data_IF_496176765991
#
_entry.id   IF_496176765991
#
_cell.length_a   1.000
_cell.length_b   1.000
_cell.length_c   1.000
_cell.angle_alpha   90.00
_cell.angle_beta   90.00
_cell.angle_gamma   90.00
#
_symmetry.space_group_name_H-M   'P 1'
#
loop_
_entity.id
_entity.type
_entity.pdbx_description
1 polymer ?
#
# COMPACT_ATOMS: atom_id res chain seq x y z
N UNK A 1 -11.72 -1.51 14.28
CA UNK A 1 -10.62 -1.79 15.49
C UNK A 1 -9.47 -2.19 14.77
N UNK A 2 -9.58 -3.59 15.21
CA UNK A 2 -8.19 -4.09 13.47
C UNK A 2 -8.04 -3.31 12.72
N UNK A 3 -8.93 -3.06 11.68
CA UNK A 3 -8.73 -2.12 10.39
C UNK A 3 -7.72 -1.03 10.92
N UNK A 4 -8.32 -0.24 11.97
CA UNK A 4 -7.35 1.08 12.25
C UNK A 4 -6.02 0.49 13.11
N UNK A 5 -6.08 -0.50 13.16
CA UNK A 5 -4.41 -0.88 14.34
C UNK A 5 -3.62 -1.51 12.94
N UNK A 6 -4.28 -2.48 12.30
CA UNK A 6 -2.72 -2.72 11.48
C UNK A 6 -2.74 -1.55 10.18
N UNK A 7 -3.53 -0.61 10.21
CA UNK A 7 -3.03 0.24 8.95
C UNK A 7 -2.55 1.37 10.02
N UNK A 8 -2.32 1.68 11.06
CA UNK A 8 -1.52 2.39 12.13
C UNK A 8 -0.01 1.70 11.96
N UNK A 9 0.06 0.69 11.86
CA UNK A 9 1.17 -0.81 11.67
C UNK A 9 1.54 -0.32 10.59
N UNK A 10 0.79 -0.43 9.54
CA UNK A 10 1.57 -0.51 8.23
C UNK A 10 1.93 1.05 7.42
N UNK A 11 1.41 2.45 8.29
CA UNK A 11 1.87 3.16 7.84
C UNK A 11 3.79 3.68 7.76
N UNK A 12 4.15 3.28 8.85
CA UNK A 12 5.76 3.33 8.60
C UNK A 12 6.64 2.26 7.99
N UNK A 13 5.80 1.54 7.41
CA UNK A 13 6.14 0.16 6.17
C UNK A 13 6.00 0.86 4.78
N UNK A 14 5.04 1.17 4.44
CA UNK A 14 4.67 1.99 3.02
C UNK A 14 5.78 3.41 2.71
N UNK A 15 5.44 3.83 3.97
CA UNK A 15 6.24 5.18 4.41
C UNK A 15 7.82 4.65 3.86
N UNK A 16 8.78 4.23 4.24
CA UNK A 16 9.67 3.30 4.12
C UNK A 16 9.92 3.36 2.83
N UNK A 17 8.83 3.00 1.89
CA UNK A 17 9.23 3.03 0.47
C UNK A 17 9.61 4.49 -0.22
N UNK A 18 8.33 5.13 0.40
CA UNK A 18 8.39 6.40 0.02
C UNK A 18 9.77 7.54 0.25
N UNK A 19 10.75 7.31 1.42
CA UNK A 19 11.62 7.75 1.61
C UNK A 19 12.72 7.10 0.78
N UNK A 20 12.82 5.61 0.80
CA UNK A 20 13.61 5.19 -0.08
C UNK A 20 13.36 5.75 -1.40
N UNK A 21 12.43 5.97 -2.16
CA UNK A 21 12.28 6.61 -3.51
C UNK A 21 12.59 7.81 -3.57
N UNK A 22 12.99 8.69 -2.42
CA UNK A 22 13.63 10.07 -2.61
C UNK A 22 15.21 10.11 -2.07
N UNK A 23 15.12 8.66 -1.86
CA UNK A 23 16.98 8.42 -1.94
C UNK A 23 17.78 8.60 -3.17
N UNK A 24 16.95 8.05 -3.94
CA UNK A 24 17.24 7.87 -5.37
C UNK A 24 17.13 9.13 -6.71
N UNK A 25 16.80 10.45 -5.84
CA UNK A 25 16.92 11.63 -6.63
C UNK A 25 18.54 12.06 -7.18
N UNK A 26 19.30 11.70 -6.23
CA UNK A 26 21.17 12.06 -5.87
C UNK A 26 21.46 11.66 -7.73
N UNK A 27 21.28 10.70 -8.67
CA UNK A 27 21.96 9.98 -10.29
C UNK A 27 22.63 9.60 -9.38
N UNK A 28 23.02 8.91 -8.29
CA UNK A 28 24.14 8.34 -8.31
C UNK A 28 24.16 7.12 -7.10
N UNK A 29 24.13 6.19 -7.86
CA UNK A 29 23.74 5.06 -7.39
C UNK A 29 24.59 4.36 -6.00
N UNK A 30 25.72 4.39 -5.79
CA UNK A 30 26.49 4.21 -4.82
C UNK A 30 26.26 4.68 -3.62
N UNK A 31 25.73 6.44 -3.40
CA UNK A 31 25.26 6.93 -2.48
C UNK A 31 23.51 7.06 -2.51
N UNK A 32 22.64 6.41 -3.37
CA UNK A 32 21.50 6.62 -3.04
C UNK A 32 20.81 5.55 -2.64
N UNK A 33 21.89 4.28 -2.83
CA UNK A 33 21.60 2.90 -2.20
C UNK A 33 22.15 3.15 -0.31
N UNK A 34 22.92 3.83 -0.32
CA UNK A 34 23.77 4.23 0.71
C UNK A 34 22.70 5.07 1.80
N UNK A 35 22.31 5.87 1.33
CA UNK A 35 21.42 6.98 1.81
C UNK A 35 19.80 6.09 1.94
N UNK A 36 19.54 5.28 1.29
CA UNK A 36 18.26 4.50 1.44
C UNK A 36 18.30 3.53 2.37
N UNK A 37 19.57 3.28 2.38
CA UNK A 37 19.44 2.16 3.58
C UNK A 37 20.28 3.07 5.11
N UNK A 38 20.32 3.85 5.17
CA UNK A 38 20.47 5.09 6.14
C UNK A 38 19.32 4.86 7.62
N UNK A 39 18.98 4.40 8.75
CA UNK A 39 18.17 4.23 9.20
C UNK A 39 17.53 5.77 9.71
N UNK A 40 18.64 6.69 9.99
CA UNK A 40 17.71 7.74 10.64
C UNK A 40 17.43 9.08 9.65
N UNK A 41 17.85 8.89 8.36
CA UNK A 41 17.33 9.82 6.81
C UNK A 41 15.95 8.97 7.07
N UNK A 42 15.75 7.59 7.10
CA UNK A 42 14.51 7.07 6.87
C UNK A 42 13.63 7.66 7.92
N UNK A 43 14.17 7.35 8.76
CA UNK A 43 12.72 8.08 9.98
C UNK A 43 12.42 9.18 9.92
N UNK A 44 13.50 10.11 9.69
CA UNK A 44 13.28 11.58 9.63
C UNK A 44 12.29 11.76 8.04
N UNK A 45 12.61 11.19 6.86
CA UNK A 45 11.35 11.07 6.07
C UNK A 45 10.14 10.55 6.39
N UNK A 46 10.04 9.73 7.10
CA UNK A 46 8.93 8.41 7.38
C UNK A 46 8.08 9.08 7.98
N UNK A 47 8.62 10.18 8.68
CA UNK A 47 7.66 11.10 9.70
C UNK A 47 7.62 12.37 9.28
N UNK A 48 8.13 12.74 8.46
CA UNK A 48 7.59 14.23 7.76
C UNK A 48 6.44 14.02 6.81
N UNK A 49 7.04 12.87 5.81
CA UNK A 49 5.64 12.38 5.03
C UNK A 49 4.37 12.40 5.27
N UNK A 50 4.34 11.65 6.71
CA UNK A 50 3.27 11.05 7.51
C UNK A 50 2.65 12.33 8.36
N UNK A 51 3.56 12.83 9.27
CA UNK A 51 2.88 14.19 9.41
C UNK A 51 2.40 15.13 8.39
N UNK A 52 2.73 15.07 7.30
CA UNK A 52 2.24 16.24 6.23
C UNK A 52 0.83 15.69 5.56
N UNK A 53 0.86 14.04 5.83
CA UNK A 53 -0.25 13.21 5.18
C UNK A 53 -1.43 13.28 6.15
N UNK A 54 -1.18 13.62 7.44
CA UNK A 54 -2.07 14.06 8.74
C UNK A 54 -2.43 15.65 8.67
N UNK A 55 -1.66 16.42 8.04
CA UNK A 55 -1.67 17.86 8.11
C UNK A 55 -2.78 18.23 7.06
N UNK A 56 -2.89 17.44 6.05
CA UNK A 56 -3.65 17.37 4.65
C UNK A 56 -4.78 16.98 5.00
N UNK A 57 -5.03 15.53 6.10
CA UNK A 57 -6.38 15.00 6.65
C UNK A 57 -7.14 15.80 7.09
N UNK A 58 -6.53 16.61 7.85
CA UNK A 58 -6.68 18.00 8.63
C UNK A 58 -8.08 18.61 7.54
N UNK A 59 -7.23 19.16 6.78
CA UNK A 59 -8.24 19.64 5.52
C UNK A 59 -8.98 19.50 4.85
N UNK A 60 -9.44 17.76 5.25
CA UNK A 60 -10.82 17.31 4.86
C UNK A 60 -10.89 16.79 3.62
N UNK A 61 -11.80 15.82 3.20
CA UNK A 61 -11.79 15.10 2.27
C UNK A 61 -11.75 15.10 0.80
N UNK A 62 -12.16 16.85 0.53
CA UNK A 62 -11.81 17.59 -0.74
C UNK A 62 -10.44 17.75 -0.96
N UNK A 63 -9.82 17.79 -0.16
CA UNK A 63 -7.68 17.76 -0.35
C UNK A 63 -7.65 16.33 -0.01
N UNK A 64 -7.62 15.35 0.26
CA UNK A 64 -7.30 14.27 0.20
C UNK A 64 -7.61 13.81 -0.95
N UNK A 65 -8.79 13.76 -1.28
CA UNK A 65 -9.61 13.53 -2.66
C UNK A 65 -8.43 13.97 -3.69
N UNK A 66 -7.98 15.29 -3.91
CA UNK A 66 -7.37 16.02 -4.83
C UNK A 66 -6.32 15.45 -5.09
N UNK A 67 -5.15 15.18 -3.97
CA UNK A 67 -4.20 14.65 -3.65
C UNK A 67 -3.88 13.24 -4.05
N UNK A 68 -4.79 12.25 -3.70
CA UNK A 68 -5.09 10.95 -3.97
C UNK A 68 -4.88 10.50 -5.23
N UNK A 69 -5.93 11.30 -5.50
CA UNK A 69 -6.43 11.34 -7.56
C UNK A 69 -4.88 11.21 -8.33
N UNK A 70 -4.49 13.20 -8.23
CA UNK A 70 -2.98 12.99 -8.98
C UNK A 70 -1.73 11.93 -8.43
N UNK A 71 -2.11 11.82 -7.41
CA UNK A 71 -0.52 10.81 -6.95
C UNK A 71 -1.09 8.97 -7.31
N UNK A 72 -2.46 9.06 -7.54
CA UNK A 72 -2.55 7.38 -7.68
C UNK A 72 -2.18 7.44 -9.17
N UNK A 73 -2.41 8.33 -9.99
CA UNK A 73 -2.10 8.28 -11.56
C UNK A 73 -0.68 8.87 -11.90
N UNK A 74 -0.17 9.87 -11.07
CA UNK A 74 1.40 10.10 -11.37
C UNK A 74 2.12 8.95 -10.66
N UNK A 75 1.96 8.89 -9.56
CA UNK A 75 3.22 7.74 -8.94
C UNK A 75 2.49 6.19 -8.58
N UNK A 76 1.60 6.17 -9.16
CA UNK A 76 1.31 4.66 -9.09
C UNK A 76 0.75 3.99 -10.48
N UNK A 77 -0.30 4.52 -11.55
CA UNK A 77 -0.50 4.03 -12.68
C UNK A 77 0.74 4.16 -14.17
N UNK A 78 1.32 5.48 -13.91
CA UNK A 78 2.14 5.79 -14.64
C UNK A 78 3.39 5.02 -14.56
N UNK A 79 4.23 5.22 -13.05
CA UNK A 79 5.30 4.33 -13.17
C UNK A 79 4.70 2.91 -13.47
N UNK A 80 3.93 2.36 -12.83
CA UNK A 80 3.63 0.84 -13.27
C UNK A 80 3.51 0.93 -14.59
N UNK A 81 2.73 1.30 -15.65
CA UNK A 81 2.74 1.29 -16.74
C UNK A 81 4.12 1.36 -17.62
N UNK A 82 4.72 2.50 -17.11
CA UNK A 82 6.55 2.54 -17.83
C UNK A 82 7.25 1.35 -17.20
N UNK A 83 6.92 0.86 -16.08
CA UNK A 83 7.74 -0.31 -15.72
C UNK A 83 7.70 -1.03 -16.93
N UNK A 84 6.26 -1.93 -17.22
CA UNK A 84 5.94 -2.81 -18.24
C UNK A 84 6.45 -2.50 -19.74
N UNK A 85 6.29 -1.37 -20.13
CA UNK A 85 6.69 -0.78 -21.56
C UNK A 85 7.99 -0.68 -21.43
N UNK A 86 8.89 -0.58 -20.14
CA UNK A 86 10.08 -0.63 -20.42
C UNK A 86 10.78 -2.07 -20.77
N UNK A 87 10.10 -2.93 -19.97
CA UNK A 87 10.90 -4.64 -19.79
C UNK A 87 10.32 -4.75 -21.32
N UNK A 88 9.43 -4.80 -22.22
CA UNK A 88 8.94 -4.85 -23.41
C UNK A 88 9.89 -4.05 -24.42
N UNK A 89 10.08 -3.10 -24.31
CA UNK A 89 11.26 -2.34 -25.06
C UNK A 89 12.68 -2.81 -24.96
N UNK A 90 13.50 -3.25 -23.70
CA UNK A 90 14.05 -4.41 -23.61
C UNK A 90 14.39 -5.23 -23.98
N UNK A 91 13.65 -6.31 -23.60
CA UNK A 91 13.31 -7.52 -24.50
C UNK A 91 13.34 -7.53 -26.07
N UNK A 92 12.31 -6.84 -26.83
CA UNK A 92 12.81 -6.51 -28.29
C UNK A 92 13.84 -5.82 -28.27
N UNK A 93 14.71 -5.35 -27.78
CA UNK A 93 16.04 -4.73 -28.17
C UNK A 93 17.04 -5.75 -27.85
N UNK A 94 17.04 -6.70 -27.92
CA UNK A 94 18.05 -7.82 -27.51
C UNK A 94 17.84 -8.33 -25.84
N UNK A 95 17.74 -7.63 -25.37
CA UNK A 95 17.98 -7.67 -23.80
C UNK A 95 17.86 -9.18 -22.94
N UNK A 96 18.79 -9.56 -22.22
CA UNK A 96 18.85 -11.02 -21.71
C UNK A 96 17.96 -11.06 -20.51
N UNK A 97 16.96 -11.51 -20.49
CA UNK A 97 15.93 -11.60 -19.31
C UNK A 97 16.43 -12.70 -18.09
N UNK A 98 16.46 -12.01 -16.64
CA UNK A 98 17.40 -12.54 -15.84
C UNK A 98 16.09 -13.97 -15.28
N UNK A 99 15.29 -13.90 -15.73
CA UNK A 99 14.12 -14.85 -15.26
C UNK A 99 14.68 -16.09 -16.00
N UNK A 100 14.89 -17.40 -14.68
CA UNK A 100 14.61 -18.68 -15.31
C UNK A 100 13.40 -19.37 -15.29
N UNK A 101 12.93 -19.42 -16.39
CA UNK A 101 11.28 -20.48 -16.52
C UNK A 101 11.64 -21.72 -15.93
N UNK A 102 12.99 -22.54 -16.13
CA UNK A 102 13.10 -23.69 -15.88
C UNK A 102 13.50 -24.22 -14.81
N UNK A 103 13.40 -23.16 -13.95
CA UNK A 103 14.18 -23.91 -12.62
C UNK A 103 12.77 -23.51 -11.43
N UNK A 104 13.20 -22.82 -10.56
CA UNK A 104 12.55 -21.91 -8.99
C UNK A 104 11.46 -21.07 -9.44
N UNK A 105 10.50 -21.55 -10.83
CA UNK A 105 9.73 -20.60 -10.85
C UNK A 105 7.94 -20.84 -9.77
N UNK A 106 8.40 -22.40 -8.97
CA UNK A 106 7.27 -21.96 -7.61
C UNK A 106 8.27 -22.31 -6.61
N UNK A 107 7.95 -21.52 -5.41
CA UNK A 107 8.76 -21.59 -4.21
C UNK A 107 8.69 -22.61 -3.76
N UNK A 108 9.57 -23.16 -3.53
CA UNK A 108 9.43 -24.44 -2.15
C UNK A 108 8.74 -24.15 -0.85
N UNK A 109 7.57 -24.82 -0.21
CA UNK A 109 6.73 -24.10 0.56
C UNK A 109 7.34 -25.52 1.86
N UNK A 110 8.07 -25.93 1.29
CA UNK A 110 9.11 -27.05 2.52
C UNK A 110 9.50 -25.74 3.82
N UNK A 111 10.33 -25.21 2.48
CA UNK A 111 10.85 -23.98 3.71
C UNK A 111 9.84 -23.04 4.37
N UNK A 112 10.23 -22.77 5.59
CA UNK A 112 9.20 -22.15 6.38
C UNK A 112 8.97 -20.21 5.89
N UNK A 113 10.69 -19.68 5.75
CA UNK A 113 10.76 -18.63 5.33
C UNK A 113 10.17 -18.18 4.32
N UNK A 114 9.92 -19.07 3.11
CA UNK A 114 8.94 -18.69 1.42
C UNK A 114 7.64 -18.75 1.77
N UNK A 115 7.07 -19.85 3.10
CA UNK A 115 5.45 -19.21 3.31
C UNK A 115 5.51 -18.01 3.64
N UNK A 116 6.54 -17.59 4.85
CA UNK A 116 6.94 -15.92 5.59
C UNK A 116 6.74 -14.98 4.47
N UNK A 117 7.18 -15.26 3.39
CA UNK A 117 7.45 -14.58 2.20
C UNK A 117 6.26 -14.45 1.55
N UNK A 118 5.44 -15.60 0.91
CA UNK A 118 4.41 -16.00 0.23
C UNK A 118 3.21 -15.32 0.94
N UNK A 119 3.24 -15.25 2.18
CA UNK A 119 2.29 -14.53 3.13
C UNK A 119 2.37 -12.94 2.38
N UNK A 120 3.06 -12.22 2.37
CA UNK A 120 2.87 -11.52 2.30
C UNK A 120 2.75 -10.83 1.06
N UNK A 121 2.23 -11.83 0.40
CA UNK A 121 1.46 -11.27 -1.07
C UNK A 121 0.10 -11.01 -1.04
N UNK A 122 -0.02 -11.79 0.26
CA UNK A 122 -1.70 -11.07 0.49
C UNK A 122 -2.09 -9.69 0.35
N UNK A 123 -0.93 -9.10 1.43
CA UNK A 123 -0.89 -7.45 1.50
C UNK A 123 -1.17 -6.42 0.04
N UNK A 124 -0.62 -7.18 -1.09
CA UNK A 124 -0.61 -6.39 -2.09
C UNK A 124 -1.95 -6.44 -3.05
N UNK A 125 -3.30 -7.41 -2.23
CA UNK A 125 -4.81 -7.82 -3.04
C UNK A 125 -5.17 -7.06 -1.71
N UNK A 126 -4.89 -6.95 -0.81
CA UNK A 126 -6.12 -6.13 0.13
C UNK A 126 -6.33 -4.77 0.55
N UNK A 127 -7.27 -4.29 1.20
CA UNK A 127 -7.29 -3.31 0.91
C UNK A 127 -8.89 -2.69 -0.12
N UNK A 128 -9.40 -3.50 -1.02
CA UNK A 128 -10.77 -3.09 -1.26
C UNK A 128 -11.52 -2.89 -0.45
N UNK A 129 -11.81 -3.27 0.67
CA UNK A 129 -12.44 -3.25 1.67
C UNK A 129 -12.71 -1.84 2.13
N UNK A 130 -11.66 -1.16 1.86
CA UNK A 130 -11.52 0.39 2.53
C UNK A 130 -12.23 1.32 1.20
N UNK A 131 -12.86 0.76 0.23
CA UNK A 131 -14.14 1.75 -0.59
C UNK A 131 -15.16 1.41 -0.10
N UNK A 132 -15.66 0.63 1.06
CA UNK A 132 -16.46 0.52 1.67
C UNK A 132 -17.11 1.64 2.77
N UNK A 133 -15.91 2.11 3.57
CA UNK A 133 -16.29 3.27 4.50
C UNK A 133 -16.93 4.45 3.54
N UNK A 134 -16.77 4.41 2.23
CA UNK A 134 -17.08 5.76 1.61
C UNK A 134 -18.07 5.37 0.62
N UNK A 135 -18.92 4.19 0.92
CA UNK A 135 -19.80 3.57 -0.20
C UNK A 135 -21.24 4.61 -0.19
N UNK A 136 -21.02 5.17 1.06
CA UNK A 136 -22.70 6.45 0.84
C UNK A 136 -22.32 7.87 0.51
N UNK A 137 -21.15 7.88 -0.22
CA UNK A 137 -20.56 8.63 -0.87
C UNK A 137 -21.10 8.75 -2.49
N UNK A 138 -21.26 7.14 -2.94
CA UNK A 138 -21.10 6.96 -4.10
C UNK A 138 -22.07 6.82 -4.50
N UNK A 139 -22.42 7.71 -5.89
CA UNK A 139 -23.62 7.62 -6.81
C UNK A 139 -24.10 6.06 -7.06
N UNK A 140 -25.70 5.53 -7.08
CA UNK A 140 -25.73 4.48 -6.99
C UNK A 140 -25.09 3.40 -6.47
N UNK A 141 -24.52 3.03 -5.32
CA UNK A 141 -23.75 2.30 -5.27
C UNK A 141 -23.80 0.91 -5.29
N UNK A 142 -25.01 0.18 -5.41
CA UNK A 142 -25.42 -0.83 -5.50
C UNK A 142 -25.08 -1.09 -6.67
N UNK A 143 -24.47 -0.71 -7.61
CA UNK A 143 -24.01 -0.94 -8.70
C UNK A 143 -22.99 -0.13 -9.24
N UNK A 144 -22.47 0.72 -9.18
CA UNK A 144 -21.33 1.63 -8.99
C UNK A 144 -19.91 0.35 -8.29
N UNK A 145 -20.18 0.74 -6.66
CA UNK A 145 -19.46 0.01 -5.61
C UNK A 145 -18.90 -1.67 -6.45
N UNK A 146 -20.07 -2.35 -6.54
CA UNK A 146 -19.19 -3.54 -7.35
C UNK A 146 -18.26 -3.87 -8.55
N UNK A 147 -18.58 -2.34 -9.52
CA UNK A 147 -17.65 -2.32 -10.66
C UNK A 147 -16.71 -2.16 -10.12
N UNK A 148 -16.61 -0.78 -9.66
CA UNK A 148 -15.47 -0.18 -9.09
C UNK A 148 -14.70 -1.44 -8.08
N UNK A 149 -14.95 -2.26 -7.57
CA UNK A 149 -14.02 -2.91 -6.76
C UNK A 149 -13.71 -4.20 -7.44
N UNK A 150 -14.40 -4.43 -8.57
CA UNK A 150 -13.82 -5.54 -9.80
C UNK A 150 -12.90 -5.34 -10.58
N UNK A 151 -13.56 -3.81 -10.87
CA UNK A 151 -11.99 -3.11 -12.49
C UNK A 151 -10.68 -2.85 -10.94
N UNK A 152 -11.06 -2.00 -9.90
CA UNK A 152 -9.59 -1.90 -9.43
C UNK A 152 -8.80 -3.36 -8.82
N UNK A 153 -9.72 -4.44 -8.68
CA UNK A 153 -8.64 -5.65 -8.63
C UNK A 153 -7.96 -6.23 -9.59
N UNK A 154 -9.26 -6.16 -10.75
CA UNK A 154 -7.95 -6.32 -12.14
C UNK A 154 -7.27 -5.66 -12.00
N UNK A 155 -7.16 -4.16 -12.41
CA UNK A 155 -6.01 -3.82 -12.11
C UNK A 155 -4.74 -3.40 -11.77
N UNK A 156 -5.60 -4.24 -10.14
CA UNK A 156 -4.37 -4.46 -9.49
C UNK A 156 -3.14 -5.34 -9.61
N UNK A 157 -4.29 -6.40 -9.60
CA UNK A 157 -3.99 -8.12 -10.13
C UNK A 157 -2.81 -7.49 -12.11
N UNK A 158 -3.29 -7.11 -12.23
CA UNK A 158 -1.95 -6.58 -14.05
C UNK A 158 -0.83 -6.07 -13.56
N UNK A 159 -1.00 -4.73 -12.35
CA UNK A 159 -0.12 -4.08 -11.73
C UNK A 159 1.32 -5.06 -11.73
N UNK A 160 0.71 -5.68 -10.28
CA UNK A 160 1.87 -6.45 -9.45
C UNK A 160 2.33 -7.67 -10.14
N UNK A 161 1.33 -8.50 -11.10
CA UNK A 161 1.95 -9.32 -11.73
C UNK A 161 3.15 -9.03 -13.16
N UNK A 162 2.77 -8.00 -13.53
CA UNK A 162 3.46 -7.60 -14.71
C UNK A 162 4.42 -6.81 -13.86
N UNK A 163 4.22 -6.22 -13.20
CA UNK A 163 5.62 -5.11 -12.72
C UNK A 163 5.98 -6.26 -11.91
N UNK A 164 6.15 -7.44 -11.55
CA UNK A 164 6.88 -8.46 -10.61
C UNK A 164 7.90 -8.98 -11.94
N UNK A 165 7.19 -9.13 -12.94
CA UNK A 165 8.18 -9.81 -14.51
C UNK A 165 8.96 -8.82 -14.67
N UNK A 166 8.36 -7.58 -14.95
CA UNK A 166 9.14 -6.26 -15.23
C UNK A 166 10.62 -6.44 -14.10
N UNK A 167 10.64 -6.48 -13.21
CA UNK A 167 11.47 -6.44 -12.46
C UNK A 167 12.46 -7.79 -12.60
N UNK A 168 11.76 -8.75 -12.51
CA UNK A 168 12.76 -9.83 -12.85
C UNK A 168 13.25 -9.86 -13.84
N UNK A 169 12.90 -9.67 -15.18
CA UNK A 169 13.58 -9.43 -16.33
C UNK A 169 14.76 -8.69 -15.96
N UNK A 170 14.77 -7.76 -15.31
CA UNK A 170 16.24 -6.74 -15.67
C UNK A 170 17.54 -6.77 -13.89
N UNK A 171 16.33 -7.69 -13.51
CA UNK A 171 17.03 -7.72 -11.81
C UNK A 171 17.40 -9.13 -11.67
N UNK A 172 18.78 -9.46 -11.26
CA UNK A 172 19.44 -10.89 -10.79
C UNK A 172 18.55 -11.47 -9.42
N UNK A 173 18.06 -13.09 -9.25
CA UNK A 173 17.91 -13.09 -8.21
C UNK A 173 18.62 -12.77 -6.97
N UNK A 174 19.78 -12.95 -6.46
CA UNK A 174 20.84 -12.52 -5.85
C UNK A 174 21.03 -10.88 -5.84
N UNK A 175 20.05 -9.99 -6.28
CA UNK A 175 20.26 -9.05 -6.48
C UNK A 175 18.86 -7.89 -5.98
N UNK A 176 18.19 -8.60 -5.59
CA UNK A 176 16.54 -8.48 -5.23
C UNK A 176 16.73 -8.09 -3.75
N UNK A 177 16.45 -6.57 -3.55
CA UNK A 177 16.03 -5.69 -1.95
C UNK A 177 14.75 -5.62 -1.95
N UNK A 178 14.01 -5.88 -0.86
CA UNK A 178 12.82 -5.68 -0.74
C UNK A 178 12.21 -4.24 -0.99
N UNK A 179 12.84 -3.08 -0.43
CA UNK A 179 12.94 -1.96 -0.41
C UNK A 179 13.41 -1.25 -1.98
N UNK A 180 14.34 -1.51 -2.49
CA UNK A 180 14.92 -0.79 -3.41
C UNK A 180 15.21 -1.30 -4.63
N UNK A 181 14.78 -2.60 -4.98
CA UNK A 181 14.62 -3.03 -6.33
C UNK A 181 14.00 -2.51 -7.13
N UNK A 182 12.90 -2.03 -6.94
CA UNK A 182 11.89 -1.02 -7.79
C UNK A 182 12.46 -0.13 -8.40
N UNK A 183 13.46 0.70 -7.86
CA UNK A 183 14.64 1.85 -8.25
C UNK A 183 15.76 1.76 -9.01
N UNK A 184 16.14 0.68 -8.34
CA UNK A 184 17.29 -0.26 -9.08
C UNK A 184 16.82 -0.43 -10.09
N UNK A 185 15.55 -0.93 -10.70
CA UNK A 185 14.69 -1.58 -11.50
C UNK A 185 14.74 -0.45 -13.11
N UNK A 186 14.42 0.81 -12.70
CA UNK A 186 13.85 1.75 -13.41
C UNK A 186 15.39 2.09 -13.80
N UNK A 187 16.52 2.47 -12.94
CA UNK A 187 17.71 2.86 -13.34
C UNK A 187 18.45 2.14 -14.10
N UNK A 188 18.37 0.82 -13.94
CA UNK A 188 18.69 -0.38 -15.13
C UNK A 188 18.35 -0.45 -16.59
N UNK A 189 16.62 0.15 -16.32
CA UNK A 189 16.06 0.19 -17.65
C UNK A 189 16.31 1.79 -18.72
N UNK A 190 16.21 2.60 -17.73
CA UNK A 190 17.15 4.23 -18.10
C UNK A 190 18.39 4.14 -18.32
N UNK A 191 18.89 3.39 -18.10
CA UNK A 191 20.70 3.49 -18.42
C UNK A 191 20.51 2.28 -19.95
N UNK A 192 19.84 1.61 -19.81
CA UNK A 192 19.55 0.71 -21.43
C UNK A 192 19.50 1.54 -22.41
N UNK A 193 18.27 2.30 -22.56
CA UNK A 193 17.79 3.41 -23.36
C UNK A 193 18.26 4.65 -23.39
N UNK A 194 19.74 5.01 -22.34
CA UNK A 194 20.40 5.95 -22.11
C UNK A 194 19.30 7.44 -21.63
N UNK A 195 18.12 7.06 -21.00
CA UNK A 195 17.85 8.34 -20.43
C UNK A 195 17.65 8.29 -19.23
N UNK A 196 19.11 8.01 -18.47
CA UNK A 196 19.14 7.94 -16.87
C UNK A 196 18.60 9.15 -15.88
N UNK A 197 18.46 10.47 -17.23
CA UNK A 197 17.90 11.78 -16.39
C UNK A 197 16.88 11.50 -15.64
N UNK A 198 15.90 10.45 -15.96
CA UNK A 198 14.46 10.11 -15.73
C UNK A 198 14.42 9.55 -14.25
N UNK A 199 15.75 8.61 -13.86
CA UNK A 199 15.96 8.13 -12.61
C UNK A 199 15.13 9.27 -11.39
N UNK A 200 15.33 10.59 -11.47
CA UNK A 200 14.76 11.21 -10.38
C UNK A 200 13.33 11.84 -10.53
N UNK A 201 13.29 11.26 -11.71
CA UNK A 201 11.57 12.14 -11.97
C UNK A 201 10.56 11.23 -11.31
N UNK A 202 11.08 9.66 -11.68
CA UNK A 202 10.36 8.83 -11.18
C UNK A 202 10.33 8.34 -9.66
N UNK A 203 11.74 8.84 -9.27
CA UNK A 203 11.65 8.60 -7.44
C UNK A 203 10.73 10.00 -6.94
N UNK A 204 10.94 10.93 -7.35
CA UNK A 204 9.61 12.02 -6.89
C UNK A 204 8.63 11.25 -7.12
N UNK A 205 8.06 11.21 -8.18
CA UNK A 205 6.79 10.40 -8.59
C UNK A 205 6.39 9.62 -7.51
N UNK A 206 7.25 8.24 -7.48
CA UNK A 206 6.92 7.18 -6.58
C UNK A 206 6.44 7.27 -4.70
N UNK A 207 7.36 8.49 -4.69
CA UNK A 207 7.11 8.86 -3.11
C UNK A 207 5.95 10.14 -3.02
N UNK A 208 5.43 10.74 -4.35
CA UNK A 208 4.62 11.71 -4.14
C UNK A 208 3.10 9.98 -4.03
N UNK A 209 3.36 9.12 -5.27
CA UNK A 209 2.34 8.43 -5.07
C UNK A 209 2.13 7.33 -3.79
N UNK A 210 3.17 7.30 -2.87
CA UNK A 210 3.10 7.11 -1.52
C UNK A 210 2.34 7.58 -0.24
N UNK A 211 2.99 9.10 -0.66
CA UNK A 211 1.62 9.87 -0.11
C UNK A 211 0.75 10.33 0.01
N UNK A 212 -0.33 10.21 -1.40
CA UNK A 212 -1.24 9.74 -1.91
C UNK A 212 -2.08 8.57 -1.28
N UNK A 213 -0.89 7.73 -1.62
CA UNK A 213 -1.94 6.47 -0.91
C UNK A 213 -1.85 6.74 0.44
N UNK A 214 -0.90 6.92 1.51
CA UNK A 214 -1.27 6.97 2.70
C UNK A 214 -2.10 8.41 2.90
N UNK A 215 -2.44 9.02 2.46
CA UNK A 215 -3.49 10.09 2.34
C UNK A 215 -4.69 9.84 2.86
N UNK A 216 -5.31 8.53 1.33
CA UNK A 216 -6.72 7.52 1.65
C UNK A 216 -6.63 6.70 2.63
N UNK A 217 -5.65 5.90 2.88
CA UNK A 217 -5.48 5.26 4.55
C UNK A 217 -5.69 5.56 5.68
N UNK A 218 -4.67 7.26 5.98
CA UNK A 218 -5.05 7.73 7.23
C UNK A 218 -6.43 8.37 7.62
N UNK A 219 -7.43 8.88 6.07
CA UNK A 219 -8.51 9.24 6.32
C UNK A 219 -9.48 8.20 6.53
N UNK A 220 -9.79 6.60 5.58
CA UNK A 220 -10.75 6.06 5.66
C UNK A 220 -10.74 5.64 7.25
N UNK A 221 -9.72 4.51 7.69
CA UNK A 221 -9.90 4.03 9.12
C UNK A 221 -10.13 4.78 10.05
N UNK A 222 -9.56 5.75 10.10
CA UNK A 222 -9.71 6.88 11.25
C UNK A 222 -11.47 7.60 11.20
N UNK A 223 -11.70 7.66 9.86
CA UNK A 223 -13.47 7.83 9.70
C UNK A 223 -13.71 6.87 10.20
N UNK A 224 -13.85 5.50 10.38
CA UNK A 224 -14.52 4.23 10.82
C UNK A 224 -14.27 4.43 12.05
N UNK A 225 -13.18 4.51 13.10
CA UNK A 225 -12.97 4.48 14.24
C UNK A 225 -13.89 5.90 14.97
N UNK A 226 -13.80 6.61 14.24
CA UNK A 226 -14.78 7.45 14.64
C UNK A 226 -16.48 7.47 14.84
N UNK A 227 -16.68 6.12 13.80
CA UNK A 227 -18.29 6.05 13.99
C UNK A 227 -18.62 4.90 14.47
N UNK A 228 -17.47 4.43 15.15
CA UNK A 228 -16.96 3.67 16.32
C UNK A 228 -17.49 4.59 17.70
N UNK A 229 -16.74 5.17 17.88
CA UNK A 229 -16.90 6.44 18.85
C UNK A 229 -18.38 7.07 19.25
N UNK A 230 -18.97 7.20 17.85
CA UNK A 230 -19.71 8.21 17.88
C UNK A 230 -21.38 7.24 18.50
N UNK A 231 -20.83 5.66 18.03
CA UNK A 231 -21.46 4.55 18.44
C UNK A 231 -21.77 4.02 19.87
N UNK A 232 -20.83 5.06 20.74
CA UNK A 232 -20.72 4.83 22.27
C UNK A 232 -19.98 4.07 22.60
N UNK A 233 -19.26 3.59 21.71
CA UNK A 233 -18.06 1.86 22.36
C UNK A 233 -16.26 2.87 22.33
N UNK A 234 -16.34 4.32 22.30
CA UNK A 234 -14.84 4.91 22.51
C UNK A 234 -15.31 6.10 23.67
N UNK A 235 -14.37 6.68 24.15
CA UNK A 235 -14.49 7.84 25.24
C UNK A 235 -14.81 8.84 24.37
N UNK A 236 -15.39 10.12 24.82
CA UNK A 236 -15.75 11.14 24.21
C UNK A 236 -14.60 11.50 23.47
N UNK A 237 -13.60 11.63 24.02
CA UNK A 237 -12.53 12.43 23.71
C UNK A 237 -12.13 12.05 21.84
N UNK A 238 -12.25 10.66 21.94
CA UNK A 238 -12.03 10.15 20.63
C UNK A 238 -13.40 10.94 19.34
N UNK A 239 -14.35 11.40 20.01
CA UNK A 239 -15.24 12.00 19.13
C UNK A 239 -15.36 13.70 19.01
N UNK A 240 -14.02 13.87 19.19
CA UNK A 240 -13.35 15.48 19.06
C UNK A 240 -13.38 15.78 17.67
N UNK A 241 -13.97 16.79 17.02
CA UNK A 241 -13.54 17.36 15.62
C UNK A 241 -13.06 18.47 15.40
N UNK A 242 -12.07 18.71 14.26
CA UNK A 242 -11.57 20.55 13.97
C UNK A 242 -13.17 21.00 13.79
N UNK A 243 -12.79 22.47 13.28
CA UNK A 243 -14.19 23.60 12.66
C UNK A 243 -14.60 23.02 11.95
N UNK A 244 -14.20 21.85 10.59
CA UNK A 244 -14.95 21.21 9.44
C UNK A 244 -15.42 19.85 9.45
N UNK A 245 -14.97 19.35 10.63
CA UNK A 245 -15.89 17.73 10.59
C UNK A 245 -14.99 17.06 11.18
N UNK A 246 -14.05 16.94 10.85
CA UNK A 246 -12.71 16.20 10.84
C UNK A 246 -12.15 15.75 12.45
N UNK A 247 -12.15 14.34 12.63
CA UNK A 247 -11.80 13.74 13.89
C UNK A 247 -10.47 14.05 13.93
N UNK A 248 -9.87 14.99 14.55
CA UNK A 248 -8.90 15.64 14.97
C UNK A 248 -8.22 14.21 15.57
N UNK A 249 -8.51 14.29 17.10
CA UNK A 249 -7.70 13.68 17.91
C UNK A 249 -7.24 12.21 17.85
N UNK A 250 -8.30 11.44 16.80
CA UNK A 250 -7.63 10.68 16.94
C UNK A 250 -6.50 10.08 15.35
N UNK A 251 -6.37 11.93 14.77
CA UNK A 251 -5.34 11.72 13.84
C UNK A 251 -4.22 12.12 14.61
N UNK A 252 -4.44 12.89 15.96
CA UNK A 252 -3.02 12.85 16.35
C UNK A 252 -2.69 11.80 16.91
N UNK A 253 -3.60 11.03 17.58
CA UNK A 253 -3.21 9.20 18.70
C UNK A 253 -2.68 8.63 17.77
N UNK A 254 -3.00 8.93 16.55
CA UNK A 254 -2.40 7.73 15.38
C UNK A 254 -1.20 8.46 14.65
N UNK A 255 -0.95 9.18 15.08
CA UNK A 255 0.04 10.01 14.72
C UNK A 255 1.48 9.64 15.63
N UNK A 256 0.88 9.99 16.69
CA UNK A 256 1.75 9.79 18.24
C UNK A 256 1.65 8.01 17.91
N UNK A 257 1.38 7.07 17.84
CA UNK A 257 2.06 5.92 18.00
C UNK A 257 2.58 5.56 16.68
N UNK A 258 2.23 6.18 15.25
CA UNK A 258 3.30 5.77 13.85
C UNK A 258 4.55 6.76 14.31
N UNK A 259 4.74 7.70 15.15
CA UNK A 259 6.08 8.09 15.73
C UNK A 259 6.42 7.47 16.90
N UNK A 260 6.26 6.43 17.45
CA UNK A 260 6.65 5.52 18.02
C UNK A 260 7.22 4.71 17.47
N UNK A 261 6.18 3.85 16.86
CA UNK A 261 7.00 2.66 15.92
C UNK A 261 7.75 3.37 14.84
N UNK A 262 7.75 4.25 14.23
CA UNK A 262 9.11 4.73 14.01
C UNK A 262 10.26 4.98 14.43
N UNK A 263 10.41 5.27 15.49
CA UNK A 263 11.81 5.08 16.59
C UNK A 263 12.08 3.66 16.36
N UNK A 264 11.55 2.90 16.08
CA UNK A 264 11.97 1.22 16.10
C UNK A 264 13.10 1.31 15.33
N UNK A 265 13.62 2.19 14.05
CA UNK A 265 14.53 2.34 12.70
C UNK A 265 15.73 2.25 13.73
N UNK A 266 16.03 2.84 14.84
CA UNK A 266 17.03 3.04 15.90
C UNK A 266 17.44 1.81 15.99
N UNK A 267 16.36 1.00 16.72
CA UNK A 267 17.60 -0.32 17.29
C UNK A 267 16.98 -1.42 16.58
N UNK A 268 16.36 -1.30 15.34
CA UNK A 268 16.65 -2.05 14.42
C UNK A 268 17.81 -2.33 13.55
N UNK A 269 18.06 -3.55 13.10
CA UNK A 269 19.48 -3.59 12.18
C UNK A 269 20.01 -2.95 11.22
N UNK A 270 18.51 -3.30 10.55
CA UNK A 270 18.79 -2.78 9.07
C UNK A 270 17.19 -1.62 8.50
N UNK A 271 16.97 -0.65 7.66
CA UNK A 271 15.81 -0.20 6.64
C UNK A 271 15.02 -1.67 6.39
N UNK A 272 15.35 -2.41 6.04
CA UNK A 272 14.80 -3.85 5.09
C UNK A 272 14.45 -4.65 6.37
N UNK A 273 15.12 -5.22 7.50
CA UNK A 273 14.71 -5.41 8.72
C UNK A 273 13.26 -4.93 9.13
N UNK A 274 13.50 -3.81 9.41
CA UNK A 274 12.09 -2.91 10.08
C UNK A 274 11.34 -3.32 9.22
N UNK A 275 11.32 -2.73 8.05
CA UNK A 275 9.82 -2.75 6.92
C UNK A 275 10.20 -4.10 6.28
N UNK A 276 10.54 -5.60 6.74
CA UNK A 276 10.01 -6.42 6.54
C UNK A 276 9.12 -7.24 8.18
N UNK A 277 9.65 -6.81 8.95
CA UNK A 277 8.67 -7.38 10.36
C UNK A 277 7.60 -6.68 10.44
N UNK A 278 7.28 -5.85 10.31
CA UNK A 278 6.37 -4.36 10.30
C UNK A 278 4.86 -5.26 9.46
N UNK A 279 5.83 -5.43 7.94
CA UNK A 279 5.01 -6.10 7.02
C UNK A 279 4.48 -7.29 6.94
N UNK A 280 5.02 -8.21 8.24
CA UNK A 280 4.54 -9.26 8.48
C UNK A 280 3.77 -9.48 9.53
N UNK A 281 3.65 -7.98 10.23
CA UNK A 281 2.91 -8.12 11.63
C UNK A 281 1.63 -7.33 10.90
N UNK A 282 1.26 -6.50 10.25
CA UNK A 282 0.29 -5.85 9.18
C UNK A 282 -0.44 -6.82 8.48
N UNK A 283 0.05 -8.11 7.98
CA UNK A 283 -0.68 -9.00 6.94
C UNK A 283 -0.98 -9.91 8.02
N UNK A 284 -0.84 -10.35 9.39
CA UNK A 284 -1.18 -11.05 10.37
C UNK A 284 -2.42 -10.61 10.71
N UNK A 285 -2.31 -8.84 10.85
CA UNK A 285 -3.64 -8.48 11.73
C UNK A 285 -4.32 -8.13 9.99
N UNK A 286 -4.64 -8.22 9.21
CA UNK A 286 -5.03 -7.97 8.04
C UNK A 286 -5.65 -9.43 7.72
N UNK A 287 -5.33 -10.26 7.95
CA UNK A 287 -5.57 -11.54 7.78
C UNK A 287 -6.61 -12.05 9.01
N UNK A 288 -6.44 -11.56 10.46
CA UNK A 288 -7.35 -12.20 11.46
C UNK A 288 -8.48 -10.98 10.96
N UNK A 289 -8.42 -9.94 10.58
CA UNK A 289 -9.31 -8.72 10.41
C UNK A 289 -10.39 -9.51 9.36
N UNK A 290 -9.77 -10.03 8.38
CA UNK A 290 -11.04 -10.73 6.98
C UNK A 290 -11.46 -11.86 7.34
N UNK A 291 -11.04 -12.89 8.40
CA UNK A 291 -11.95 -14.05 8.38
C UNK A 291 -12.68 -13.84 9.44
N UNK A 292 -12.69 -12.52 10.34
CA UNK A 292 -13.50 -11.84 11.16
C UNK A 292 -14.96 -11.30 10.30
N UNK A 293 -14.26 -10.75 9.47
CA UNK A 293 -15.34 -10.56 8.27
C UNK A 293 -15.78 -10.89 7.66
N UNK A 294 -15.76 -12.23 6.72
CA UNK A 294 -16.23 -13.35 6.51
C UNK A 294 -17.39 -13.72 7.39
N UNK A 295 -16.93 -14.34 8.81
CA UNK A 295 -17.20 -15.42 9.57
C UNK A 295 -18.66 -13.95 9.37
N UNK A 296 -18.59 -12.86 9.87
CA UNK A 296 -19.79 -11.51 9.95
C UNK A 296 -20.37 -11.64 8.69
N UNK A 297 -20.04 -12.15 7.61
CA UNK A 297 -20.68 -12.29 6.58
C UNK A 297 -21.88 -13.13 5.90
N UNK A 298 -21.26 -14.81 6.90
CA UNK A 298 -21.99 -15.67 6.83
C UNK A 298 -22.93 -15.43 8.32
N UNK A 299 -22.71 -14.91 9.17
CA UNK A 299 -23.31 -14.72 10.40
C UNK A 299 -24.86 -14.52 9.79
N UNK A 300 -24.13 -12.66 8.70
CA UNK A 300 -25.75 -12.41 8.27
C UNK A 300 -26.32 -12.96 7.63
N UNK A 301 -25.87 -13.71 6.67
CA UNK A 301 -26.58 -14.45 5.75
C UNK A 301 -27.63 -15.25 6.23
N UNK A 302 -27.27 -16.05 7.51
CA UNK A 302 -28.35 -16.81 7.97
C UNK A 302 -28.93 -16.05 9.00
N UNK A 303 -28.91 -15.28 9.57
CA UNK A 303 -29.47 -14.76 10.81
C UNK A 303 -30.47 -13.54 10.18
N UNK A 304 -30.06 -12.83 9.05
CA UNK A 304 -30.67 -11.39 8.68
C UNK A 304 -31.12 -11.58 7.32
N UNK A 305 -32.28 -12.88 7.11
CA UNK A 305 -32.47 -13.37 5.62
C UNK A 305 -33.25 -12.78 4.68
N UNK A 306 -34.35 -11.55 5.15
CA UNK A 306 -34.70 -10.12 4.76
C UNK A 306 -34.12 -9.05 4.76
N UNK A 307 -32.91 -8.76 5.11
CA UNK A 307 -32.00 -7.82 4.43
C UNK A 307 -32.00 -7.43 2.88
N UNK A 308 -31.92 -6.56 2.31
CA UNK A 308 -32.30 -6.40 1.48
C UNK A 308 -30.83 -6.23 0.51
N UNK A 309 -30.45 -6.98 -0.60
CA UNK A 309 -29.16 -6.70 -0.40
C UNK A 309 -28.99 -7.16 -2.22
N UNK A 310 -28.83 -5.68 -3.02
CA UNK A 310 -28.93 -5.32 -4.40
C UNK A 310 -27.99 -5.88 -4.55
N UNK A 311 -26.77 -5.98 -4.50
CA UNK A 311 -25.81 -7.15 -5.05
C UNK A 311 -25.52 -8.30 -4.36
N UNK A 312 -25.32 -9.89 -5.09
CA UNK A 312 -25.05 -10.80 -4.49
C UNK A 312 -24.69 -11.42 -5.58
N UNK A 313 -23.50 -11.99 -5.02
CA UNK A 313 -22.80 -13.71 -5.71
C UNK A 313 -23.72 -14.64 -5.91
N UNK A 314 -24.41 -15.25 -6.95
CA UNK A 314 -24.82 -16.42 -6.99
C UNK A 314 -26.06 -16.13 -6.83
N UNK A 315 -26.91 -16.51 -7.76
CA UNK A 315 -28.64 -17.23 -8.02
C UNK A 315 -29.37 -17.00 -6.73
N UNK A 316 -28.96 -18.20 -5.59
CA UNK A 316 -29.79 -18.96 -4.62
C UNK A 316 -29.33 -18.12 -3.72
N UNK A 317 -28.85 -17.27 -3.06
CA UNK A 317 -28.46 -16.65 -2.05
C UNK A 317 -27.21 -17.15 -1.26
N UNK A 318 -26.91 -18.90 -1.53
CA UNK A 318 -25.55 -19.56 -1.03
C UNK A 318 -24.69 -19.05 -1.90
N UNK A 319 -24.32 -17.87 -2.31
CA UNK A 319 -23.24 -17.74 -3.24
C UNK A 319 -22.28 -17.92 -2.46
N UNK A 320 -20.68 -18.42 -3.18
CA UNK A 320 -19.49 -18.54 -2.58
C UNK A 320 -19.44 -17.53 -1.53
N UNK A 321 -18.84 -17.70 -0.54
CA UNK A 321 -18.25 -16.70 0.29
C UNK A 321 -16.68 -16.98 0.42
#
# INVERSE_FOLDING_TARGET
WLQWVESTIWYPTVLTFGAVSLAFIGMNDAHDMALASNRLYTLVVVLAIYWLATFISLKGMSWVGKVSKIGGLVGTIIPAGLLVVLAIVYLASGGHSQLDFKGDFFPDFSNFNNLVLASSIFLFYAGMEMGGIHVKDVDNPSVNYPKAVFIGSFITVLIFVLGTFSLGIIIPKNEINLTQSLLVGFDRYFDFIRASWLSPIIAIALSFGVLAGVLTWVAGPSKGIFAVGRAGYLPPFFQKTNSIGVQKNILFIQGGIVTLLGLLFVVMPSVQSFYQILSQLTVLLYLIMYLLMFAAAIYLRYNMKEANRPFRIGSKGNGLI
#
